data_IF_900900707778
#
_entry.id   IF_900900707778
#
_cell.length_a   1.000
_cell.length_b   1.000
_cell.length_c   1.000
_cell.angle_alpha   90.00
_cell.angle_beta   90.00
_cell.angle_gamma   90.00
#
_symmetry.space_group_name_H-M   'P 1'
#
loop_
_entity.id
_entity.type
_entity.pdbx_description
1 polymer ?
#
# COMPACT_ATOMS: atom_id res chain seq x y z
N UNK A 1 0.78 7.70 13.91
CA UNK A 1 2.19 8.16 12.85
C UNK A 1 2.72 9.56 13.53
N UNK A 2 1.80 10.32 13.11
CA UNK A 2 2.29 12.05 13.39
C UNK A 2 3.47 12.41 14.90
N UNK A 3 2.77 11.72 15.71
CA UNK A 3 2.97 11.53 16.92
C UNK A 3 4.53 11.10 16.85
N UNK A 4 4.97 10.14 16.90
CA UNK A 4 6.36 9.14 16.72
C UNK A 4 7.17 9.90 16.29
N UNK A 5 6.52 10.76 14.24
CA UNK A 5 7.42 11.18 13.60
C UNK A 5 7.76 12.51 14.58
N UNK A 6 6.95 13.11 15.02
CA UNK A 6 7.40 14.78 15.95
C UNK A 6 7.99 14.30 17.13
N UNK A 7 7.82 13.35 17.71
CA UNK A 7 8.45 12.87 19.02
C UNK A 7 10.18 12.52 18.29
N UNK A 8 10.59 11.86 16.92
CA UNK A 8 11.60 11.70 16.81
C UNK A 8 12.10 12.72 15.69
N UNK A 9 11.90 13.61 14.98
CA UNK A 9 12.05 14.81 14.13
C UNK A 9 11.59 16.49 14.10
N UNK A 10 10.96 16.49 15.43
CA UNK A 10 10.39 17.87 15.78
C UNK A 10 11.44 19.03 16.59
N UNK A 11 12.78 18.48 16.65
CA UNK A 11 13.56 19.79 16.67
C UNK A 11 14.74 19.67 15.99
N UNK A 12 14.01 19.39 14.27
CA UNK A 12 14.93 19.40 13.06
C UNK A 12 14.26 20.94 12.41
N UNK A 13 15.12 21.84 12.29
CA UNK A 13 14.78 22.84 11.76
C UNK A 13 13.64 22.74 10.10
N UNK A 14 13.75 21.66 9.63
CA UNK A 14 13.24 21.83 8.02
C UNK A 14 12.10 20.95 8.82
N UNK A 15 11.57 20.59 9.69
CA UNK A 15 10.34 19.73 10.25
C UNK A 15 9.37 20.71 11.23
N UNK A 16 8.31 20.63 10.81
CA UNK A 16 7.07 21.43 11.64
C UNK A 16 6.00 20.17 11.75
N UNK A 17 5.60 20.08 13.21
CA UNK A 17 4.34 19.64 13.12
C UNK A 17 3.09 20.19 13.28
N UNK A 18 2.41 20.39 12.72
CA UNK A 18 0.70 21.13 12.50
C UNK A 18 -0.32 20.55 13.01
N UNK A 19 -0.95 21.34 13.01
CA UNK A 19 -2.44 21.40 13.57
C UNK A 19 -3.21 20.16 12.99
N UNK A 20 -4.11 19.90 13.11
CA UNK A 20 -5.25 18.94 12.43
C UNK A 20 -6.19 19.57 11.17
N UNK A 21 -5.86 19.17 10.23
CA UNK A 21 -6.61 20.17 9.00
C UNK A 21 -8.21 19.82 8.81
N UNK A 22 -8.87 20.39 7.91
CA UNK A 22 -10.28 20.35 8.22
C UNK A 22 -11.09 18.71 8.07
N UNK A 23 -10.03 17.75 7.52
CA UNK A 23 -10.79 16.59 7.23
C UNK A 23 -10.50 16.12 8.81
N UNK A 24 -9.70 16.09 9.41
CA UNK A 24 -9.58 15.40 11.20
C UNK A 24 -8.29 15.01 10.93
N UNK A 25 -7.47 14.65 10.05
CA UNK A 25 -6.02 14.21 10.03
C UNK A 25 -4.91 15.20 10.36
N UNK A 26 -4.05 14.65 11.16
CA UNK A 26 -2.79 15.75 11.92
C UNK A 26 -2.36 15.69 10.38
N UNK A 27 -1.61 16.93 10.47
CA UNK A 27 -0.40 17.59 9.47
C UNK A 27 0.85 17.94 10.04
N UNK A 28 2.00 17.88 9.08
CA UNK A 28 3.44 18.16 8.89
C UNK A 28 3.86 18.32 8.17
N UNK A 29 4.46 19.81 8.20
CA UNK A 29 5.28 20.67 7.30
C UNK A 29 7.00 20.39 6.95
N UNK A 30 7.17 19.78 5.88
CA UNK A 30 8.77 19.88 5.61
C UNK A 30 9.14 21.17 4.62
N UNK A 31 9.82 21.63 4.90
CA UNK A 31 10.46 22.90 4.76
C UNK A 31 11.89 21.92 3.35
N UNK A 32 11.46 21.95 1.86
CA UNK A 32 12.04 21.87 0.72
C UNK A 32 12.80 22.80 0.59
N UNK A 33 14.11 22.47 -0.38
CA UNK A 33 14.63 23.79 -1.08
C UNK A 33 13.76 24.72 -2.17
N UNK A 34 12.28 24.19 -2.59
CA UNK A 34 11.37 24.76 -3.07
C UNK A 34 10.40 25.44 -2.01
N UNK A 35 10.75 25.66 -1.40
CA UNK A 35 9.82 25.60 -0.05
C UNK A 35 9.17 25.41 0.89
N UNK A 36 8.01 25.70 1.90
CA UNK A 36 7.32 24.41 2.81
C UNK A 36 6.27 23.87 2.07
N UNK A 37 6.36 22.68 2.32
CA UNK A 37 5.05 22.24 2.23
C UNK A 37 4.59 21.04 3.39
N UNK A 38 2.93 21.39 3.05
CA UNK A 38 2.52 20.46 4.48
C UNK A 38 1.55 19.01 3.44
N UNK A 39 1.87 18.09 4.18
CA UNK A 39 1.37 17.08 4.23
C UNK A 39 0.37 16.64 5.20
N UNK A 40 -0.75 16.11 4.64
CA UNK A 40 -1.34 15.37 5.64
C UNK A 40 -1.32 14.14 6.18
N UNK A 41 -1.60 13.38 7.03
CA UNK A 41 -1.16 11.85 7.51
C UNK A 41 -2.19 10.92 7.41
N UNK A 42 -3.20 11.23 6.90
CA UNK A 42 -4.59 10.65 5.56
C UNK A 42 -3.84 9.41 5.31
N UNK A 43 -3.99 8.10 5.46
CA UNK A 43 -3.73 7.00 5.09
C UNK A 43 -2.27 6.46 4.83
N UNK A 44 -1.49 7.39 5.29
CA UNK A 44 -0.01 7.71 5.22
C UNK A 44 0.62 5.89 5.98
N UNK A 45 0.22 5.22 6.90
CA UNK A 45 1.08 4.24 6.90
C UNK A 45 0.22 3.19 5.95
N UNK A 46 -1.25 3.41 5.73
CA UNK A 46 -2.31 2.12 4.81
C UNK A 46 -1.34 2.28 3.45
N UNK A 47 -0.84 3.45 2.82
CA UNK A 47 -0.59 3.51 1.69
C UNK A 47 0.98 3.23 1.48
N UNK A 48 1.83 3.36 2.55
CA UNK A 48 2.77 2.69 2.65
C UNK A 48 3.24 1.00 2.74
N UNK A 49 2.14 0.45 3.41
CA UNK A 49 1.93 -1.05 3.64
C UNK A 49 1.75 -1.53 2.01
N UNK A 50 1.52 -0.77 0.74
CA UNK A 50 1.28 -0.96 -0.55
C UNK A 50 0.24 -2.53 -0.52
N UNK A 51 -0.22 -2.91 0.93
CA UNK A 51 -0.78 -4.39 0.73
C UNK A 51 -1.92 -5.15 -0.10
N UNK A 52 -1.78 -5.65 -1.00
CA UNK A 52 -2.63 -6.22 -1.78
C UNK A 52 -3.42 -7.62 -1.23
N UNK A 53 -4.66 -7.75 -1.47
CA UNK A 53 -5.43 -8.84 -0.92
C UNK A 53 -4.45 -10.13 -1.80
N UNK A 54 -4.60 -11.00 -1.06
CA UNK A 54 -3.74 -12.54 -1.86
C UNK A 54 -4.92 -13.49 -2.61
N UNK A 55 -5.97 -12.94 -2.46
CA UNK A 55 -6.98 -13.67 -3.34
C UNK A 55 -7.02 -13.08 -4.52
N UNK A 56 -7.31 -11.81 -4.60
CA UNK A 56 -6.98 -11.16 -6.02
C UNK A 56 -5.80 -11.29 -7.01
N UNK A 57 -4.51 -11.43 -6.35
CA UNK A 57 -3.16 -11.60 -6.88
C UNK A 57 -3.30 -13.43 -7.39
N UNK A 58 -3.78 -14.21 -6.72
CA UNK A 58 -4.40 -15.71 -6.82
C UNK A 58 -5.19 -15.83 -7.89
N UNK A 59 -6.11 -14.71 -7.80
CA UNK A 59 -7.53 -15.35 -9.32
C UNK A 59 -6.55 -14.94 -10.79
N UNK A 60 -5.64 -13.59 -10.71
CA UNK A 60 -5.05 -12.83 -11.42
C UNK A 60 -3.60 -13.76 -12.25
N UNK A 61 -3.27 -14.47 -10.99
CA UNK A 61 -1.88 -14.82 -11.75
C UNK A 61 -2.53 -16.62 -11.95
N UNK A 62 -3.16 -17.35 -11.25
CA UNK A 62 -3.90 -18.76 -11.48
C UNK A 62 -2.89 -19.14 -10.80
N UNK A 63 -2.51 -20.50 -11.37
CA UNK A 63 -1.85 -21.82 -10.68
C UNK A 63 -1.35 -22.45 -11.13
N UNK A 64 -0.58 -21.96 -12.38
CA UNK A 64 0.21 -22.68 -13.79
C UNK A 64 0.92 -21.11 -13.65
N UNK A 65 2.43 -21.20 -13.19
CA UNK A 65 3.69 -19.87 -13.11
C UNK A 65 4.57 -20.40 -14.58
N UNK A 66 3.48 -20.40 -15.65
CA UNK A 66 4.20 -20.65 -17.27
C UNK A 66 3.63 -19.59 -17.80
N UNK A 67 4.45 -19.15 -19.03
CA UNK A 67 3.99 -18.14 -19.97
C UNK A 67 2.82 -18.63 -21.01
N UNK A 68 2.53 -19.57 -20.94
CA UNK A 68 1.58 -20.32 -22.03
C UNK A 68 0.29 -20.68 -21.37
N UNK A 69 -1.15 -19.93 -22.13
CA UNK A 69 -2.36 -20.26 -21.70
C UNK A 69 -2.38 -21.17 -20.66
N UNK A 70 -3.59 -21.02 -19.29
CA UNK A 70 -3.52 -21.90 -17.93
C UNK A 70 -4.32 -23.26 -19.08
N UNK A 71 -4.06 -24.54 -18.72
CA UNK A 71 -4.50 -25.47 -19.22
C UNK A 71 -6.05 -26.08 -18.21
N UNK A 72 -5.84 -25.45 -17.21
CA UNK A 72 -7.34 -25.40 -16.24
C UNK A 72 -7.97 -24.17 -16.20
N UNK A 73 -7.89 -23.30 -17.35
CA UNK A 73 -8.55 -21.71 -16.94
C UNK A 73 -8.52 -21.29 -15.90
N UNK A 74 -7.32 -21.42 -14.83
CA UNK A 74 -6.80 -20.64 -13.66
C UNK A 74 -6.59 -19.21 -14.40
N UNK A 75 -6.67 -18.38 -13.64
CA UNK A 75 -5.60 -17.07 -14.05
C UNK A 75 -6.71 -16.33 -14.81
N UNK A 76 -6.07 -14.77 -14.90
CA UNK A 76 -6.07 -14.20 -15.95
C UNK A 76 -6.50 -14.73 -18.00
N UNK A 77 -7.32 -14.39 -18.18
CA UNK A 77 -7.28 -15.11 -19.77
C UNK A 77 -6.30 -14.23 -20.48
N UNK A 78 -5.60 -12.71 -20.15
CA UNK A 78 -4.94 -12.46 -20.89
C UNK A 78 -3.70 -12.65 -20.46
N UNK A 79 -2.70 -12.97 -21.73
CA UNK A 79 -1.61 -13.62 -20.67
C UNK A 79 -0.72 -12.71 -20.42
N UNK A 80 -0.73 -10.78 -20.92
CA UNK A 80 -0.23 -9.92 -20.12
C UNK A 80 -0.35 -9.92 -18.94
N UNK A 81 -1.46 -9.36 -18.71
CA UNK A 81 -2.12 -9.64 -17.14
C UNK A 81 -1.83 -10.27 -15.83
N UNK A 82 -1.79 -11.89 -16.40
CA UNK A 82 -1.34 -13.01 -16.03
C UNK A 82 0.53 -12.35 -15.29
N UNK A 83 1.35 -11.52 -16.62
CA UNK A 83 2.77 -11.74 -16.45
C UNK A 83 2.63 -10.47 -15.55
N UNK A 84 1.72 -9.52 -15.78
CA UNK A 84 2.23 -8.03 -14.02
C UNK A 84 2.11 -8.79 -12.65
N UNK A 85 0.97 -9.85 -12.61
CA UNK A 85 0.79 -10.56 -11.32
C UNK A 85 2.06 -11.77 -10.71
N UNK A 86 2.72 -12.48 -12.10
CA UNK A 86 4.05 -13.24 -11.81
C UNK A 86 4.80 -12.61 -11.05
N UNK A 87 5.44 -11.31 -11.01
CA UNK A 87 6.52 -10.37 -10.58
C UNK A 87 6.94 -11.00 -8.72
N UNK A 88 7.55 -11.06 -8.26
CA UNK A 88 8.34 -11.20 -7.35
C UNK A 88 7.82 -10.23 -6.29
N UNK A 89 7.40 -9.13 -6.71
CA UNK A 89 7.58 -7.82 -5.63
C UNK A 89 6.17 -7.36 -4.91
N UNK A 90 5.13 -8.56 -5.84
CA UNK A 90 3.75 -8.21 -4.57
C UNK A 90 3.90 -8.58 -3.31
N UNK A 91 3.29 -7.42 -2.65
CA UNK A 91 3.67 -7.86 -1.07
C UNK A 91 1.88 -7.86 -0.71
N UNK A 92 1.29 -8.94 -0.57
CA UNK A 92 0.40 -9.41 -0.02
C UNK A 92 -0.09 -9.53 1.46
N UNK A 93 -0.76 -9.14 1.97
CA UNK A 93 -1.47 -9.02 3.78
C UNK A 93 -2.51 -10.04 3.53
N UNK A 94 -2.11 -10.72 4.34
CA UNK A 94 -3.62 -11.76 4.84
C UNK A 94 -4.40 -11.12 5.91
N UNK A 95 -5.94 -10.84 5.85
CA UNK A 95 -6.42 -10.22 7.27
C UNK A 95 -6.86 -11.23 8.15
N UNK A 96 -6.41 -11.16 9.29
CA UNK A 96 -7.18 -12.54 10.23
C UNK A 96 -8.87 -12.49 10.16
N UNK A 97 -9.35 -11.71 9.69
CA UNK A 97 -11.19 -11.82 9.68
C UNK A 97 -11.54 -12.60 9.02
N UNK A 98 -10.25 -13.05 7.51
CA UNK A 98 -10.93 -14.13 6.51
C UNK A 98 -11.34 -15.42 6.56
N UNK A 99 -10.82 -15.76 7.78
CA UNK A 99 -10.59 -17.27 8.52
C UNK A 99 -12.38 -17.57 8.49
N UNK A 100 -13.20 -16.89 8.97
CA UNK A 100 -14.64 -17.35 9.03
C UNK A 100 -15.96 -16.95 8.03
N UNK A 101 -15.58 -16.83 6.71
CA UNK A 101 -16.54 -16.95 5.75
C UNK A 101 -15.92 -17.69 4.81
N UNK A 102 -16.53 -19.35 5.06
CA UNK A 102 -17.21 -20.31 3.36
C UNK A 102 -16.52 -21.44 4.24
N UNK A 103 -17.73 -22.07 4.77
CA UNK A 103 -18.18 -23.75 5.07
C UNK A 103 -19.28 -24.03 4.22
#
# INVERSE_FOLDING_TARGET
>A
MVEAFTKRWGNHSSVKACSIDRTGFPTFTVNHFAGPVTHSSESFLERYLEALNPDFVSLLRGTSAGEGPPADGSGSSNPFVRSLYSGKAIATQAHPRNDDTIA
#
